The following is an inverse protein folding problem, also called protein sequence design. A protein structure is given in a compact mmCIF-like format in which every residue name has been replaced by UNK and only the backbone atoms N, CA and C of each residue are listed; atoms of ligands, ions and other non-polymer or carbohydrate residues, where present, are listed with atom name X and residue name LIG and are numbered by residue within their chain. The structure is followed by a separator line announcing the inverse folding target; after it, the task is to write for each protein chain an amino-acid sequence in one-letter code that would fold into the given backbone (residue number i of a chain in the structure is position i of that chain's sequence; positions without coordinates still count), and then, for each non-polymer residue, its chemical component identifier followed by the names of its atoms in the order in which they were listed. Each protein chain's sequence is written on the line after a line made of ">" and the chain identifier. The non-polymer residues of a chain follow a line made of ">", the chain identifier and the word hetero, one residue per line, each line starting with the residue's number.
data_IF_231853019720
#
_entry.id   IF_231853019720
#
_cell.length_a   1.000
_cell.length_b   1.000
_cell.length_c   1.000
_cell.angle_alpha   90.00
_cell.angle_beta   90.00
_cell.angle_gamma   90.00
#
_symmetry.space_group_name_H-M   'P 1'
#
loop_
_entity.id
_entity.type
_entity.pdbx_description
1 polymer ?
#
# COMPACT_ATOMS: atom_id res chain seq x y z
N UNK A 1 7.80 -7.88 -25.79
CA UNK A 1 7.06 -7.77 -24.72
C UNK A 1 7.07 -6.21 -24.51
N UNK A 2 5.68 -5.84 -25.35
CA UNK A 2 5.24 -4.63 -24.93
C UNK A 2 5.01 -4.00 -23.41
N UNK A 3 5.51 -2.90 -23.13
CA UNK A 3 5.11 -2.83 -21.90
C UNK A 3 3.94 -1.54 -21.90
N UNK A 4 3.14 -1.43 -21.28
CA UNK A 4 2.12 -0.58 -20.97
C UNK A 4 2.03 0.48 -19.68
N UNK A 5 1.76 2.00 -20.06
CA UNK A 5 2.25 2.22 -18.84
C UNK A 5 0.63 2.82 -18.21
N UNK A 6 0.39 2.38 -16.95
CA UNK A 6 -1.20 2.45 -16.35
C UNK A 6 -1.13 3.65 -15.52
N UNK A 7 -1.93 4.71 -15.38
CA UNK A 7 -2.19 6.08 -14.50
C UNK A 7 -2.54 5.01 -13.56
N UNK A 8 -1.89 5.95 -12.28
CA UNK A 8 -2.43 5.51 -11.13
C UNK A 8 -4.08 6.11 -10.84
N UNK A 9 -4.56 6.70 -11.75
CA UNK A 9 -6.03 6.98 -11.56
C UNK A 9 -7.05 6.12 -10.82
N UNK A 10 -6.54 5.16 -10.67
CA UNK A 10 -7.01 3.83 -9.92
C UNK A 10 -7.26 4.87 -8.52
N UNK A 11 -6.05 5.20 -7.74
CA UNK A 11 -5.37 5.51 -7.00
C UNK A 11 -6.07 7.24 -6.21
N UNK A 12 -6.20 7.53 -7.54
CA UNK A 12 -7.78 9.02 -6.85
C UNK A 12 -8.25 8.85 -5.56
N UNK A 13 -8.93 7.91 -5.50
CA UNK A 13 -9.61 7.80 -4.18
C UNK A 13 -8.85 8.28 -3.04
N UNK A 14 -7.67 7.84 -3.09
CA UNK A 14 -6.94 8.12 -1.36
C UNK A 14 -6.87 9.64 -1.32
N UNK A 15 -6.56 10.58 -2.33
CA UNK A 15 -7.07 11.92 -2.55
C UNK A 15 -8.25 12.69 -2.23
N UNK A 16 -9.24 12.19 -1.95
CA UNK A 16 -10.47 12.04 -1.49
C UNK A 16 -10.34 12.09 -0.28
N UNK A 17 -11.42 13.14 0.40
CA UNK A 17 -11.67 13.15 1.63
C UNK A 17 -12.42 11.48 2.62
N UNK A 18 -11.26 11.23 3.31
CA UNK A 18 -11.98 9.66 3.69
C UNK A 18 -13.36 9.54 3.92
N UNK A 19 -13.70 10.65 4.54
CA UNK A 19 -15.47 10.43 4.65
C UNK A 19 -16.27 9.95 3.31
N UNK A 20 -15.43 10.41 2.33
CA UNK A 20 -16.21 9.83 0.84
C UNK A 20 -15.80 8.85 -0.09
N UNK A 21 -14.76 8.35 0.52
CA UNK A 21 -14.13 6.77 -0.01
C UNK A 21 -14.72 5.60 -0.49
N UNK A 22 -15.83 5.60 1.00
CA UNK A 22 -16.37 4.64 0.68
C UNK A 22 -17.86 4.82 -0.68
N UNK A 23 -18.11 5.64 -1.03
CA UNK A 23 -18.63 5.82 -2.31
C UNK A 23 -18.00 5.99 -3.39
N UNK A 24 -16.61 5.95 -3.33
CA UNK A 24 -15.85 5.20 -4.33
C UNK A 24 -14.85 4.30 -4.57
N UNK A 25 -15.59 3.14 -3.34
CA UNK A 25 -14.59 2.05 -3.10
C UNK A 25 -14.16 1.20 -4.33
N UNK A 26 -15.28 1.19 -5.27
CA UNK A 26 -14.92 0.32 -6.84
C UNK A 26 -13.66 0.68 -7.04
N UNK A 27 -13.63 2.17 -7.81
CA UNK A 27 -12.26 2.55 -7.92
C UNK A 27 -10.72 2.17 -7.51
N UNK A 28 -10.67 1.89 -5.97
CA UNK A 28 -9.80 1.31 -5.82
C UNK A 28 -9.55 -0.64 -5.89
N UNK A 29 -10.86 -1.35 -6.80
CA UNK A 29 -10.67 -2.68 -7.04
C UNK A 29 -11.09 -2.42 -8.25
N UNK A 30 -10.99 -1.60 -9.06
CA UNK A 30 -11.67 -1.60 -10.55
C UNK A 30 -10.43 -2.25 -11.62
N UNK A 31 -8.91 -1.48 -11.38
CA UNK A 31 -8.23 -2.06 -11.71
C UNK A 31 -7.64 -4.16 -11.87
N UNK A 32 -8.38 -4.78 -10.51
CA UNK A 32 -8.37 -5.51 -10.51
C UNK A 32 -8.95 -6.51 -12.03
N UNK A 33 -9.84 -5.87 -12.57
CA UNK A 33 -10.45 -6.58 -14.11
C UNK A 33 -9.59 -6.63 -14.57
N UNK A 34 -8.67 -5.73 -15.26
CA UNK A 34 -7.38 -5.22 -16.05
C UNK A 34 -6.27 -5.94 -16.11
N UNK A 35 -5.42 -6.06 -14.57
CA UNK A 35 -4.34 -5.84 -13.84
C UNK A 35 -3.27 -6.76 -14.45
N UNK A 36 -4.26 -7.94 -15.10
CA UNK A 36 -3.34 -9.32 -16.26
C UNK A 36 -3.51 -9.25 -17.30
N UNK A 37 -3.95 -8.51 -17.91
CA UNK A 37 -4.25 -8.53 -19.65
C UNK A 37 -2.78 -7.75 -20.45
N UNK A 38 -1.95 -7.41 -19.47
CA UNK A 38 -0.95 -6.79 -20.49
C UNK A 38 0.31 -6.59 -19.02
N UNK A 39 1.57 -6.49 -19.97
CA UNK A 39 2.27 -6.30 -18.73
C UNK A 39 2.62 -4.55 -18.20
N UNK A 40 1.96 -4.27 -17.22
CA UNK A 40 2.04 -2.93 -16.63
C UNK A 40 3.03 -2.62 -15.94
N UNK A 41 2.79 -0.91 -16.21
CA UNK A 41 4.12 -0.20 -15.17
C UNK A 41 2.81 0.49 -14.47
N UNK A 42 2.90 1.15 -12.89
CA UNK A 42 2.17 2.14 -11.96
C UNK A 42 3.55 3.16 -12.21
N UNK A 43 3.04 3.71 -12.78
CA UNK A 43 3.56 5.14 -12.75
C UNK A 43 3.20 6.31 -12.39
N UNK A 44 3.69 6.74 -10.43
CA UNK A 44 3.27 8.22 -9.82
C UNK A 44 4.28 9.07 -10.71
N UNK A 45 4.21 9.39 -12.26
CA UNK A 45 5.20 10.35 -13.47
C UNK A 45 5.19 11.48 -12.73
N UNK A 46 5.57 12.27 -13.64
CA UNK A 46 5.61 13.70 -14.10
C UNK A 46 4.38 14.28 -14.08
N UNK A 47 3.62 13.27 -14.81
CA UNK A 47 1.90 13.92 -14.85
C UNK A 47 1.40 14.76 -13.63
N UNK A 48 2.02 13.69 -12.93
CA UNK A 48 1.16 13.81 -11.84
C UNK A 48 1.50 14.76 -10.92
N UNK A 49 2.70 15.69 -11.20
CA UNK A 49 3.24 16.54 -10.35
C UNK A 49 4.09 17.91 -10.91
N UNK A 50 3.42 17.95 -12.50
CA UNK A 50 3.49 19.28 -13.46
C UNK A 50 2.68 20.52 -12.69
N UNK A 51 2.83 21.40 -13.32
CA UNK A 51 2.21 22.78 -13.01
C UNK A 51 0.28 22.12 -13.31
N UNK A 52 -0.05 23.46 -12.19
CA UNK A 52 -1.40 23.34 -12.20
C UNK A 52 -1.77 21.70 -11.50
N UNK A 53 -0.74 21.16 -11.04
CA UNK A 53 -1.32 19.53 -10.70
C UNK A 53 -1.09 19.69 -8.96
N UNK A 54 -0.34 20.43 -8.39
CA UNK A 54 0.37 20.02 -6.87
C UNK A 54 1.29 19.06 -7.21
N UNK A 55 1.96 18.71 -5.70
CA UNK A 55 2.44 17.59 -5.45
C UNK A 55 1.75 16.66 -4.83
N UNK A 56 2.20 15.43 -5.16
CA UNK A 56 1.49 14.74 -4.70
C UNK A 56 1.18 14.75 -3.11
N UNK A 57 1.75 15.02 -2.37
CA UNK A 57 1.67 15.43 -0.75
C UNK A 57 0.42 16.52 -0.63
N UNK A 58 0.58 17.56 -1.75
CA UNK A 58 -0.22 18.87 -1.50
C UNK A 58 -1.81 18.39 -1.74
N UNK A 59 -2.03 17.25 -2.24
CA UNK A 59 -3.04 16.99 -2.89
C UNK A 59 -3.95 15.64 -1.86
N UNK A 60 -3.01 15.35 -0.68
CA UNK A 60 -3.59 14.38 0.17
C UNK A 60 -4.48 15.45 1.53
N UNK A 61 -5.53 14.71 1.28
CA UNK A 61 -6.38 15.34 2.50
C UNK A 61 -6.27 15.71 3.94
N UNK A 62 -6.73 16.42 4.44
CA UNK A 62 -6.78 16.57 6.39
C UNK A 62 -5.53 17.15 6.82
N UNK A 63 -5.32 16.94 8.06
CA UNK A 63 -4.02 18.05 8.30
C UNK A 63 -2.94 17.32 8.23
N UNK A 64 -1.74 18.11 8.90
CA UNK A 64 -0.26 17.25 8.22
C UNK A 64 -0.13 15.97 8.40
N UNK A 65 -0.51 15.75 9.66
CA UNK A 65 -0.03 14.12 9.87
C UNK A 65 -1.05 13.24 8.84
N UNK A 66 -2.22 13.12 8.41
CA UNK A 66 -3.29 12.76 7.60
C UNK A 66 -2.95 12.92 6.27
N UNK A 67 -1.90 13.94 5.58
CA UNK A 67 -1.87 13.94 4.36
C UNK A 67 -0.47 12.75 4.06
N UNK A 68 0.74 13.00 5.21
CA UNK A 68 2.07 12.03 5.28
C UNK A 68 1.25 10.61 5.37
N UNK A 69 0.58 10.52 6.30
CA UNK A 69 -0.26 9.12 6.39
C UNK A 69 -1.17 8.27 5.14
N UNK A 70 -1.78 9.36 4.33
CA UNK A 70 -2.19 8.97 2.97
C UNK A 70 -0.83 8.58 2.16
N UNK A 71 0.09 9.86 1.70
CA UNK A 71 1.06 9.52 0.90
C UNK A 71 1.81 8.42 1.27
N UNK A 72 1.99 7.88 2.74
CA UNK A 72 2.27 6.23 2.61
C UNK A 72 1.84 5.18 2.56
N UNK A 73 0.21 5.68 2.31
CA UNK A 73 -1.03 4.69 2.29
C UNK A 73 -0.60 4.62 1.00
N UNK A 74 -0.72 5.66 -0.16
CA UNK A 74 -0.49 5.30 -1.14
C UNK A 74 0.59 4.78 -1.79
N UNK A 75 1.75 5.11 -1.40
CA UNK A 75 3.14 4.42 -1.95
C UNK A 75 2.93 2.61 -1.52
N UNK A 76 2.08 2.53 -0.08
CA UNK A 76 2.32 0.97 -0.01
C UNK A 76 1.33 0.34 -0.54
N UNK A 77 0.09 1.07 -0.92
CA UNK A 77 -1.11 0.60 -2.28
C UNK A 77 -0.37 0.12 -3.60
N UNK A 78 0.57 1.09 -4.17
CA UNK A 78 1.42 1.10 -5.30
C UNK A 78 2.20 -0.21 -5.09
N UNK A 79 3.29 -0.51 -4.08
CA UNK A 79 4.04 -1.28 -4.26
C UNK A 79 3.17 -2.77 -3.48
N UNK A 80 1.81 -2.61 -3.06
CA UNK A 80 1.28 -4.05 -3.11
C UNK A 80 1.30 -4.57 -4.42
N UNK A 81 -0.14 -3.73 -5.00
CA UNK A 81 -0.49 -3.86 -6.15
C UNK A 81 0.56 -4.94 -7.50
N UNK A 82 0.06 -5.74 -8.18
CA UNK A 82 0.62 -6.36 -8.85
C UNK A 82 1.40 -5.54 -10.55
N UNK A 83 2.45 -5.06 -11.01
CA UNK A 83 3.14 -4.96 -11.83
C UNK A 83 4.10 -4.01 -11.83
N UNK A 84 4.92 -3.27 -12.54
CA UNK A 84 6.44 -2.42 -12.19
C UNK A 84 5.82 -1.25 -11.50
N UNK A 85 7.08 -0.92 -10.55
CA UNK A 85 6.75 0.60 -9.84
C UNK A 85 7.70 1.46 -10.80
N UNK A 86 6.99 2.72 -10.24
CA UNK A 86 7.37 4.33 -11.21
C UNK A 86 7.57 5.37 -9.96
N UNK A 87 8.45 6.00 -9.53
CA UNK A 87 7.81 6.76 -8.66
C UNK A 87 8.97 8.15 -9.35
N UNK A 88 8.07 8.84 -9.45
CA UNK A 88 8.88 10.49 -9.93
C UNK A 88 9.86 11.49 -8.84
N UNK A 89 10.93 11.68 -9.39
CA UNK A 89 11.75 12.29 -8.66
C UNK A 89 11.34 13.72 -7.75
N UNK A 90 11.49 13.46 -6.26
CA UNK A 90 10.77 14.28 -5.19
C UNK A 90 9.85 13.68 -4.80
N UNK A 91 8.84 12.94 -5.15
CA UNK A 91 8.09 12.21 -4.56
C UNK A 91 7.94 11.01 -3.44
N UNK A 92 9.31 10.69 -3.49
CA UNK A 92 10.23 9.86 -2.92
C UNK A 92 10.04 10.11 -1.23
N UNK A 93 10.15 11.42 -1.25
CA UNK A 93 10.32 11.96 -0.22
C UNK A 93 9.23 13.31 0.61
N UNK A 94 8.10 12.66 0.02
CA UNK A 94 6.70 14.10 -0.32
C UNK A 94 7.17 14.96 -0.88
N UNK A 95 7.96 15.83 -1.12
CA UNK A 95 8.29 17.15 -1.67
C UNK A 95 6.95 17.73 -1.82
N UNK A 96 6.78 19.24 -1.31
CA UNK A 96 5.83 20.09 -1.18
C UNK A 96 5.10 21.12 -2.26
N UNK A 97 6.20 21.21 -3.05
CA UNK A 97 6.17 21.81 -4.62
C UNK A 97 5.83 21.04 -6.02
N UNK A 98 5.03 21.57 -6.78
CA UNK A 98 5.38 21.35 -8.17
C UNK A 98 6.54 20.77 -8.51
N UNK A 99 6.71 20.14 -9.19
CA UNK A 99 7.87 19.58 -10.08
C UNK A 99 8.40 20.92 -10.74
N UNK A 100 9.66 21.64 -10.93
CA UNK A 100 10.02 22.32 -11.69
C UNK A 100 11.43 21.55 -12.43
N UNK A 101 11.52 21.96 -13.82
CA UNK A 101 12.59 21.36 -14.13
C UNK A 101 14.22 22.58 -14.52
N UNK A 102 13.81 24.18 -13.75
CA UNK A 102 14.94 24.96 -13.48
C UNK A 102 15.27 25.27 -12.26
N UNK A 103 14.96 24.09 -11.74
CA UNK A 103 15.10 24.22 -9.72
C UNK A 103 15.69 22.85 -9.72
N UNK A 104 16.25 22.72 -8.78
CA UNK A 104 16.87 21.59 -7.34
C UNK A 104 15.54 20.98 -6.90
N UNK A 105 15.64 19.87 -6.34
CA UNK A 105 14.28 19.11 -5.42
C UNK A 105 14.70 20.09 -4.00
N UNK A 106 13.51 20.11 -3.46
CA UNK A 106 13.21 20.36 -1.80
C UNK A 106 14.47 19.31 -1.17
N UNK A 107 15.65 19.46 -1.12
CA UNK A 107 15.82 18.69 -0.40
C UNK A 107 16.37 18.41 1.25
N UNK A 108 16.10 19.95 1.33
CA UNK A 108 16.11 20.50 2.54
C UNK A 108 14.98 19.90 3.48
N UNK A 109 13.86 19.46 2.95
CA UNK A 109 12.92 18.69 4.00
C UNK A 109 13.40 17.40 4.20
N UNK A 110 13.90 16.62 3.98
CA UNK A 110 14.65 15.64 4.11
C UNK A 110 15.35 15.15 5.51
N UNK A 111 15.53 16.59 5.89
CA UNK A 111 16.00 16.77 7.53
C UNK A 111 14.40 17.00 8.86
N UNK A 112 13.39 17.46 7.75
CA UNK A 112 12.41 17.01 9.00
C UNK A 112 11.66 15.79 9.02
N UNK A 113 11.34 15.38 10.35
CA UNK A 113 11.36 14.29 10.73
C UNK A 113 9.92 13.85 9.95
N UNK A 114 8.61 14.30 9.30
CA UNK A 114 8.13 13.33 8.52
C UNK A 114 8.19 13.25 7.15
N UNK A 115 9.08 14.09 6.55
CA UNK A 115 9.44 13.85 4.96
C UNK A 115 10.67 12.75 5.40
N UNK A 116 11.34 12.66 5.90
CA UNK A 116 12.72 11.72 6.06
C UNK A 116 11.87 10.80 6.59
N UNK A 117 10.70 10.00 7.20
CA UNK A 117 9.56 8.78 7.20
C UNK A 117 9.25 8.50 5.97
N UNK A 118 8.81 9.30 4.98
CA UNK A 118 8.10 9.19 3.67
C UNK A 118 9.62 8.02 2.97
N UNK A 119 10.97 9.08 3.15
CA UNK A 119 12.22 8.67 2.45
C UNK A 119 11.87 7.14 2.88
N UNK A 120 12.41 6.72 3.98
CA UNK A 120 12.69 5.44 4.66
C UNK A 120 11.58 4.78 4.53
N UNK A 121 10.19 4.99 4.01
CA UNK A 121 9.17 4.24 4.35
C UNK A 121 9.51 3.48 2.55
N UNK A 122 9.68 4.66 1.56
CA UNK A 122 9.90 4.22 -0.06
C UNK A 122 11.27 3.34 -0.06
N UNK A 123 12.16 3.78 0.69
CA UNK A 123 13.31 2.73 0.96
C UNK A 123 13.18 1.10 1.37
N UNK A 124 12.52 1.12 2.46
CA UNK A 124 11.53 0.08 2.94
C UNK A 124 10.94 -1.17 1.76
N UNK A 125 9.92 0.15 1.15
CA UNK A 125 8.88 -0.54 0.35
C UNK A 125 10.00 -1.03 -0.78
N UNK A 126 11.06 -0.56 -1.03
CA UNK A 126 11.90 -0.78 -2.42
C UNK A 126 12.53 -2.28 -2.08
N UNK A 127 13.40 -2.28 -1.35
CA UNK A 127 13.79 -3.12 -0.09
C UNK A 127 13.24 -4.70 -0.15
N UNK A 128 11.57 -4.28 0.66
CA UNK A 128 10.87 -5.84 0.55
C UNK A 128 10.13 -5.70 -1.01
N UNK A 129 10.23 -5.23 -1.99
CA UNK A 129 10.08 -5.37 -3.21
C UNK A 129 11.15 -6.24 -3.84
N UNK A 130 12.02 -6.13 -3.81
CA UNK A 130 13.31 -6.56 -4.51
C UNK A 130 13.22 -8.62 -3.66
N UNK A 131 13.68 -8.60 -1.79
CA UNK A 131 13.66 -9.57 -1.18
C UNK A 131 12.76 -10.26 -1.00
N UNK A 132 10.98 -9.63 -1.23
CA UNK A 132 10.10 -11.14 -1.35
C UNK A 132 9.82 -11.16 -2.35
N UNK A 133 9.84 -12.44 -2.78
CA UNK A 133 8.92 -12.81 -4.33
C UNK A 133 7.97 -13.00 -4.26
N UNK A 134 6.92 -12.88 -3.43
CA UNK A 134 6.04 -12.59 -3.57
C UNK A 134 5.20 -11.32 -4.04
N UNK A 135 6.12 -10.37 -3.80
CA UNK A 135 5.87 -8.96 -4.36
C UNK A 135 6.07 -8.48 -5.33
N UNK A 136 7.12 -9.64 -6.61
CA UNK A 136 7.37 -8.96 -7.62
C UNK A 136 7.58 -10.07 -8.85
N UNK A 137 7.68 -11.31 -8.53
CA UNK A 137 7.51 -12.98 -8.92
C UNK A 137 6.07 -12.80 -9.96
N UNK A 138 5.04 -12.55 -9.05
CA UNK A 138 3.68 -12.78 -10.15
C UNK A 138 3.45 -11.63 -10.89
N UNK A 139 4.17 -10.20 -10.73
CA UNK A 139 3.55 -9.00 -11.51
C UNK A 139 2.48 -9.17 -12.55
N UNK A 140 2.95 -9.64 -13.47
CA UNK A 140 2.02 -9.99 -14.68
C UNK A 140 1.18 -11.50 -15.07
N UNK A 141 0.92 -11.83 -13.87
CA UNK A 141 0.23 -13.13 -13.92
C UNK A 141 -1.03 -13.03 -12.20
N UNK A 142 -1.84 -13.47 -12.63
CA UNK A 142 -3.03 -13.72 -11.97
C UNK A 142 -2.63 -14.75 -10.67
N UNK A 143 -1.94 -15.91 -11.42
CA UNK A 143 -1.37 -16.68 -9.99
C UNK A 143 -1.06 -15.93 -8.91
N UNK A 144 -0.17 -15.01 -8.71
CA UNK A 144 -0.05 -14.16 -8.01
C UNK A 144 -0.55 -12.82 -7.29
N UNK A 145 -1.55 -12.98 -6.89
CA UNK A 145 -3.14 -12.46 -6.81
C UNK A 145 -4.09 -12.81 -6.25
N UNK A 146 -4.76 -12.76 -5.20
CA UNK A 146 -5.91 -12.64 -5.41
C UNK A 146 -6.80 -12.27 -4.00
N UNK A 147 -7.83 -11.33 -4.47
CA UNK A 147 -8.54 -10.67 -3.18
C UNK A 147 -8.61 -11.98 -2.26
N UNK A 148 -8.89 -11.33 -0.92
CA UNK A 148 -9.41 -11.35 0.07
C UNK A 148 -10.45 -11.14 0.80
N UNK A 149 -10.69 -9.56 0.78
CA UNK A 149 -11.62 -8.88 0.57
C UNK A 149 -11.57 -7.63 0.07
N UNK A 150 -12.52 -7.44 -0.97
CA UNK A 150 -12.45 -6.24 -1.61
C UNK A 150 -13.87 -5.21 -1.72
N UNK A 151 -15.33 -5.91 -1.34
CA UNK A 151 -16.26 -5.16 -0.99
C UNK A 151 -16.57 -4.47 0.43
N UNK A 152 -15.48 -4.24 1.35
CA UNK A 152 -16.06 -4.04 2.15
C UNK A 152 -15.71 -2.04 2.53
N UNK A 153 -16.91 -1.71 1.35
CA UNK A 153 -17.21 -0.16 1.38
C UNK A 153 -17.63 0.39 3.01
N UNK A 154 -18.34 -0.23 3.50
CA UNK A 154 -18.83 0.43 4.98
C UNK A 154 -17.63 1.04 5.72
N UNK A 155 -16.66 -0.19 5.71
CA UNK A 155 -15.23 0.63 6.72
C UNK A 155 -14.44 1.22 5.54
N UNK A 156 -14.36 1.04 4.61
CA UNK A 156 -13.42 1.49 3.35
C UNK A 156 -11.94 0.76 3.86
N UNK A 157 -12.05 -0.80 3.75
CA UNK A 157 -10.64 -1.49 4.14
C UNK A 157 -11.03 -2.36 2.73
N UNK A 158 -9.65 -2.46 2.69
CA UNK A 158 -9.57 -3.88 1.30
C UNK A 158 -8.11 -4.86 1.77
N UNK A 159 -8.36 -6.17 1.59
CA UNK A 159 -7.55 -6.93 1.66
C UNK A 159 -7.34 -7.52 0.22
N UNK A 160 -6.29 -8.53 0.22
CA UNK A 160 -5.86 -9.10 -0.99
C UNK A 160 -3.93 -10.25 -0.56
N UNK A 161 -3.96 -11.29 -1.06
CA UNK A 161 -3.07 -12.21 -1.11
C UNK A 161 -1.86 -11.12 -2.20
N UNK A 162 -0.44 -11.66 -2.17
CA UNK A 162 0.44 -11.94 -2.83
C UNK A 162 0.91 -12.91 -2.98
N UNK A 163 1.19 -13.71 -4.14
CA UNK A 163 2.08 -15.09 -4.13
C UNK A 163 3.05 -15.72 -4.57
N UNK A 164 4.10 -15.71 -4.13
CA UNK A 164 5.33 -16.08 -5.29
C UNK A 164 5.27 -17.03 -6.38
N UNK A 165 6.02 -17.10 -7.52
CA UNK A 165 5.29 -17.94 -8.21
C UNK A 165 5.64 -19.70 -8.25
N UNK A 166 6.41 -19.94 -7.07
CA UNK A 166 6.36 -21.30 -6.92
C UNK A 166 5.22 -21.51 -5.39
N UNK A 167 4.34 -20.71 -5.23
CA UNK A 167 3.33 -20.57 -4.41
C UNK A 167 3.84 -20.78 -3.02
N UNK A 168 5.22 -21.09 -2.58
CA UNK A 168 5.57 -20.85 -1.43
C UNK A 168 5.70 -20.04 -0.43
N UNK A 169 5.50 -18.62 -1.02
CA UNK A 169 6.10 -17.71 -0.09
C UNK A 169 4.27 -16.85 -0.30
N UNK A 170 3.57 -16.24 0.61
CA UNK A 170 2.18 -16.05 0.59
C UNK A 170 2.45 -14.57 1.72
N UNK A 171 2.25 -13.50 1.23
CA UNK A 171 2.08 -12.33 1.80
C UNK A 171 0.36 -11.77 1.99
N UNK A 172 -0.16 -11.25 2.98
CA UNK A 172 -1.11 -10.63 2.91
C UNK A 172 -1.05 -9.46 3.31
N UNK A 173 -1.96 -8.23 2.68
CA UNK A 173 -1.53 -6.71 2.30
C UNK A 173 -3.08 -6.40 2.86
N UNK A 174 -3.37 -5.94 3.98
CA UNK A 174 -4.46 -4.91 4.61
C UNK A 174 -4.43 -3.85 4.85
N UNK A 175 -5.08 -2.72 4.05
CA UNK A 175 -5.84 -1.44 4.30
C UNK A 175 -6.86 -1.34 4.49
N UNK A 176 -6.48 0.39 5.67
CA UNK A 176 -7.54 0.94 6.05
C UNK A 176 -7.42 2.66 5.34
N UNK A 177 -8.39 2.86 4.76
CA UNK A 177 -8.54 3.97 4.32
C UNK A 177 -8.94 4.89 4.68
N UNK A 178 -9.28 4.79 6.09
CA UNK A 178 -10.04 5.89 6.89
C UNK A 178 -8.75 6.18 8.16
N UNK A 179 -9.17 7.61 8.84
CA UNK A 179 -8.52 7.76 10.29
C UNK A 179 -9.33 7.20 11.27
N UNK A 180 -10.37 6.07 11.37
CA UNK A 180 -10.49 5.61 12.25
C UNK A 180 -9.68 4.18 12.26
N UNK A 181 -8.89 3.83 13.49
CA UNK A 181 -8.18 2.50 13.57
C UNK A 181 -9.24 1.30 13.41
N UNK A 182 -9.30 0.17 13.57
CA UNK A 182 -9.87 -0.91 13.66
C UNK A 182 -9.17 -2.45 14.34
N UNK A 183 -9.92 -2.18 15.48
CA UNK A 183 -9.46 -2.94 16.63
C UNK A 183 -10.14 -4.57 16.41
N UNK A 184 -9.43 -5.55 16.33
CA UNK A 184 -9.73 -6.61 16.19
C UNK A 184 -10.64 -6.96 15.03
N UNK A 185 -9.66 -6.62 13.32
CA UNK A 185 -10.16 -6.77 12.64
C UNK A 185 -9.85 -7.76 11.99
N UNK A 186 -10.67 -8.55 11.48
CA UNK A 186 -10.51 -9.97 11.04
C UNK A 186 -10.34 -10.28 9.96
N UNK A 187 -9.40 -10.84 9.27
CA UNK A 187 -8.83 -10.94 7.82
C UNK A 187 -8.53 -12.50 7.71
N UNK A 188 -9.56 -13.08 6.26
CA UNK A 188 -8.96 -14.27 6.17
C UNK A 188 -7.77 -14.77 5.75
N UNK A 189 -7.02 -15.95 6.16
CA UNK A 189 -5.63 -15.94 5.51
C UNK A 189 -5.79 -17.81 4.97
N UNK A 190 -4.69 -18.29 3.95
CA UNK A 190 -4.87 -19.72 3.54
C UNK A 190 -4.46 -20.65 4.47
N UNK A 191 -3.30 -20.18 5.19
CA UNK A 191 -2.74 -21.23 6.13
C UNK A 191 -2.38 -20.90 7.51
N UNK A 192 -2.51 -21.76 8.31
CA UNK A 192 -2.38 -21.60 9.99
C UNK A 192 -0.77 -21.24 9.94
N UNK A 193 -0.28 -21.20 11.09
CA UNK A 193 0.92 -20.04 11.51
C UNK A 193 0.76 -19.08 12.16
N UNK A 194 2.12 -18.33 11.91
CA UNK A 194 2.46 -17.34 12.59
C UNK A 194 2.45 -16.36 11.76
N UNK A 195 1.74 -15.10 11.42
CA UNK A 195 2.24 -14.16 10.29
C UNK A 195 2.58 -12.84 10.36
N UNK A 196 4.43 -12.88 10.46
CA UNK A 196 4.83 -11.72 11.07
C UNK A 196 4.13 -10.42 9.86
N UNK A 197 4.09 -9.52 11.14
CA UNK A 197 3.88 -7.88 10.21
C UNK A 197 5.44 -7.28 9.88
N UNK A 198 5.86 -7.39 8.92
CA UNK A 198 7.05 -7.14 7.61
C UNK A 198 6.94 -5.76 7.96
N UNK A 199 5.85 -5.14 7.19
CA UNK A 199 5.67 -3.75 6.96
C UNK A 199 4.80 -2.89 7.50
N UNK A 200 4.80 -1.79 8.13
CA UNK A 200 3.44 -1.05 8.89
C UNK A 200 3.61 0.34 8.44
N UNK A 201 2.82 0.68 7.40
CA UNK A 201 3.12 2.47 7.35
C UNK A 201 2.82 3.06 8.31
N UNK A 202 1.66 3.15 9.24
CA UNK A 202 1.50 3.92 10.85
C UNK A 202 3.00 3.08 11.89
N UNK A 203 3.86 2.84 11.73
CA UNK A 203 5.39 2.89 12.35
C UNK A 203 5.55 4.06 12.79
N UNK A 204 6.00 4.39 14.19
CA UNK A 204 6.99 5.45 14.66
C UNK A 204 8.04 6.05 13.81
N UNK A 205 8.47 4.93 13.15
CA UNK A 205 10.05 5.63 12.30
C UNK A 205 9.92 6.17 11.22
N UNK A 206 8.20 5.85 10.65
CA UNK A 206 7.58 6.27 9.49
C UNK A 206 6.83 7.69 9.76
N UNK A 207 6.81 8.62 10.88
CA UNK A 207 5.91 9.19 11.34
C UNK A 207 4.64 8.76 11.36
N UNK A 208 4.37 7.70 11.45
CA UNK A 208 2.97 7.15 12.37
C UNK A 208 3.40 7.19 13.53
N UNK A 209 1.43 6.86 13.93
CA UNK A 209 1.39 6.87 15.32
C UNK A 209 1.70 5.65 16.26
N UNK A 210 2.26 4.82 15.48
CA UNK A 210 3.23 3.48 16.44
C UNK A 210 2.22 1.83 16.24
N UNK A 211 1.19 2.32 15.72
CA UNK A 211 -0.16 1.58 15.94
C UNK A 211 0.01 0.32 15.11
N UNK A 212 0.20 -0.78 15.61
CA UNK A 212 0.30 -2.39 15.17
C UNK A 212 -0.12 -3.50 15.59
N UNK A 213 1.08 -4.61 15.15
CA UNK A 213 0.51 -6.20 15.68
C UNK A 213 1.49 -7.06 16.94
N UNK A 214 2.76 -5.60 17.36
CA UNK A 214 3.53 -6.27 17.70
C UNK A 214 4.70 -7.39 17.14
N UNK A 215 4.86 -6.94 15.50
CA UNK A 215 5.69 -8.18 15.29
C UNK A 215 4.85 -9.09 14.23
N UNK A 216 3.50 -9.48 14.70
CA UNK A 216 2.83 -10.16 14.04
C UNK A 216 1.91 -11.26 14.84
N UNK A 217 1.39 -11.67 13.87
CA UNK A 217 -0.18 -12.79 14.55
C UNK A 217 0.03 -14.09 14.21
N UNK A 218 -0.65 -14.50 15.08
CA UNK A 218 -0.72 -16.03 15.14
C UNK A 218 -2.23 -16.31 14.39
N UNK A 219 -2.11 -17.33 13.64
CA UNK A 219 -3.78 -17.98 12.76
C UNK A 219 -4.23 -18.73 13.54
N UNK A 220 -5.76 -18.16 13.50
CA UNK A 220 -6.70 -19.04 14.41
C UNK A 220 -7.46 -19.84 13.26
N UNK A 221 -7.48 -21.17 13.48
CA UNK A 221 -8.66 -21.89 12.62
C UNK A 221 -9.69 -22.42 12.68
N UNK A 222 -9.93 -21.23 12.41
CA UNK A 222 -11.35 -20.50 11.95
C UNK A 222 -11.86 -19.84 10.80
N UNK A 223 -12.23 -20.31 9.97
CA UNK A 223 -12.36 -19.46 8.36
C UNK A 223 -12.97 -18.03 8.20
N UNK A 224 -12.77 -17.41 7.53
CA UNK A 224 -13.03 -15.80 7.40
C UNK A 224 -12.80 -15.78 5.35
N UNK A 225 -13.74 -14.80 4.92
CA UNK A 225 -13.49 -14.56 3.81
C UNK A 225 -12.82 -15.42 2.50
N UNK A 226 -13.91 -16.53 2.96
CA UNK A 226 -13.37 -18.08 2.14
C UNK A 226 -12.11 -18.32 2.09
N UNK A 227 -11.28 -18.67 3.23
CA UNK A 227 -10.22 -18.80 3.95
C UNK A 227 -10.31 -19.99 5.10
N UNK A 228 -9.63 -20.60 4.74
CA UNK A 228 -9.69 -21.39 5.98
C UNK A 228 -9.37 -21.44 7.45
N UNK A 229 -8.09 -20.46 7.90
CA UNK A 229 -7.79 -19.84 8.78
C UNK A 229 -8.64 -17.78 8.79
N UNK A 230 -8.25 -17.38 10.03
CA UNK A 230 -8.02 -15.89 10.54
C UNK A 230 -7.23 -15.25 10.82
N UNK A 231 -6.98 -14.21 10.71
CA UNK A 231 -5.83 -13.35 11.58
C UNK A 231 -7.12 -13.23 12.13
N UNK A 232 -7.01 -12.00 13.41
CA UNK A 232 -7.62 -11.03 14.47
C UNK A 232 -5.78 -10.09 14.81
N UNK A 233 -6.54 -8.65 13.75
CA UNK A 233 -5.31 -7.80 13.73
C UNK A 233 -6.02 -6.22 14.42
N UNK A 234 -5.26 -5.39 14.76
CA UNK A 234 -5.36 -4.54 15.30
C UNK A 234 -4.58 -3.32 13.69
N UNK A 235 -5.39 -2.78 12.78
CA UNK A 235 -5.83 -2.02 11.54
C UNK A 235 -5.52 -0.54 11.77
N UNK A 236 -4.11 -0.28 11.56
CA UNK A 236 -4.21 1.45 12.17
C UNK A 236 -4.58 2.23 11.11
N UNK A 237 -4.90 3.64 11.77
CA UNK A 237 -5.63 4.71 11.03
C UNK A 237 -4.60 5.39 9.47
N UNK A 238 -5.86 5.09 8.03
CA UNK A 238 -5.23 5.85 6.87
C UNK A 238 -3.73 4.80 6.57
N UNK A 239 -3.97 3.26 6.63
CA UNK A 239 -2.42 2.70 7.17
C UNK A 239 -2.61 1.15 6.54
N UNK A 240 -1.41 0.79 5.74
CA UNK A 240 -1.17 -0.52 5.31
C UNK A 240 -0.32 -1.53 5.67
N UNK A 241 -0.52 -2.61 6.05
CA UNK A 241 0.39 -3.72 7.05
C UNK A 241 0.35 -4.91 6.37
N UNK A 242 1.61 -5.17 5.79
CA UNK A 242 1.70 -6.23 5.19
C UNK A 242 2.26 -7.61 6.15
N UNK A 243 1.86 -8.69 6.06
CA UNK A 243 2.10 -9.69 6.49
C UNK A 243 2.53 -10.78 5.91
N UNK A 244 4.07 -11.41 6.28
CA UNK A 244 4.28 -12.70 5.63
C UNK A 244 4.21 -14.05 6.54
N UNK A 245 3.73 -15.12 5.95
CA UNK A 245 3.81 -16.60 6.62
C UNK A 245 5.04 -17.00 6.97
N UNK A 246 5.30 -17.17 8.30
CA UNK A 246 6.70 -17.86 8.32
C UNK A 246 6.54 -18.91 8.00
N UNK A 247 7.55 -19.58 7.47
CA UNK A 247 7.38 -20.84 7.18
C UNK A 247 8.27 -21.46 8.26
N UNK A 248 8.06 -22.76 8.93
CA UNK A 248 8.66 -23.33 10.13
C UNK A 248 9.89 -23.77 8.93
N UNK A 249 11.02 -23.99 9.57
CA UNK A 249 12.51 -24.50 8.98
C UNK A 249 11.93 -25.93 9.11
#
# INVERSE_FOLDING_TARGET
>A
TEIYTLSLHDALPICLDPVYRRHHHHQLTFRGLYAFSENFVLPLSHDEVVHGKGSLLGRMPGDEWQKFANLRLLFGNMYAQPAKKLIFMGGEFGQGREWNHDSSLDWHLTDTPMHAGVQRWVADLNHAYRSEPALHQGDCSHTGFSWIDCDNADESTISWERISSDGRQIMVVVFNYTPVPRFNHRVGVPRGGFWREILNSDAEHYGGSGMGNLGGVEALPFGWHWRSHSLTITLPPLAVVFFKLETQA
#
